data_IF_217174001547
#
_entry.id   IF_217174001547
#
_cell.length_a   1.000
_cell.length_b   1.000
_cell.length_c   1.000
_cell.angle_alpha   90.00
_cell.angle_beta   90.00
_cell.angle_gamma   90.00
#
_symmetry.space_group_name_H-M   'P 1'
#
loop_
_entity.id
_entity.type
_entity.pdbx_description
1 polymer ?
#
# COMPACT_ATOMS: atom_id res chain seq x y z
N UNK A 1 7.78 -25.82 8.22
CA UNK A 1 6.95 -25.19 8.74
C UNK A 1 7.51 -23.62 8.05
N UNK A 2 6.94 -22.62 7.72
CA UNK A 2 7.77 -21.66 7.55
C UNK A 2 7.16 -21.34 5.75
N UNK A 3 6.56 -19.86 6.27
CA UNK A 3 6.67 -19.20 4.78
C UNK A 3 5.82 -18.87 3.99
N UNK A 4 4.70 -17.78 3.72
CA UNK A 4 4.01 -17.10 2.33
C UNK A 4 2.80 -17.98 2.09
N UNK A 5 2.35 -18.75 2.04
CA UNK A 5 1.39 -19.64 1.45
C UNK A 5 -0.49 -18.81 1.84
N UNK A 6 -0.40 -17.84 2.46
CA UNK A 6 -1.10 -16.70 2.52
C UNK A 6 -2.15 -15.73 2.63
N UNK A 7 -0.93 -15.02 2.00
CA UNK A 7 -0.56 -13.28 2.57
C UNK A 7 0.34 -13.37 3.28
N UNK A 8 1.02 -11.78 3.32
CA UNK A 8 2.02 -11.45 4.31
C UNK A 8 3.91 -10.97 4.07
N UNK A 9 3.74 -9.68 3.47
CA UNK A 9 4.72 -8.82 3.92
C UNK A 9 4.89 -7.55 3.41
N UNK A 10 4.16 -7.10 4.52
CA UNK A 10 4.62 -5.31 4.15
C UNK A 10 5.56 -5.22 5.60
N UNK A 11 6.83 -4.32 5.83
CA UNK A 11 7.28 -3.83 6.88
C UNK A 11 6.67 -2.06 7.14
N UNK A 12 5.80 -2.26 5.93
CA UNK A 12 5.00 -1.08 6.43
C UNK A 12 3.54 -1.17 6.23
N UNK A 13 2.77 0.13 6.66
CA UNK A 13 0.71 0.02 6.77
C UNK A 13 -0.05 -0.59 5.97
N UNK A 14 0.76 -1.13 4.63
CA UNK A 14 0.06 -1.53 3.97
C UNK A 14 -0.09 -3.24 3.76
N UNK A 15 -1.53 -3.93 3.21
CA UNK A 15 -1.67 -5.06 2.56
C UNK A 15 -1.53 -4.81 1.39
N UNK A 16 -0.67 -5.84 -0.01
CA UNK A 16 -0.43 -5.58 -1.27
C UNK A 16 -1.28 -6.98 -1.95
N UNK A 17 -1.73 -6.71 -3.37
CA UNK A 17 -1.88 -7.49 -3.85
C UNK A 17 -0.48 -7.84 -4.84
N UNK A 18 0.70 -8.35 -4.76
CA UNK A 18 1.33 -8.84 -5.32
C UNK A 18 1.11 -9.22 -6.99
N UNK A 19 0.29 -9.73 -7.18
CA UNK A 19 -0.37 -10.12 -8.66
C UNK A 19 -0.44 -8.95 -9.29
N UNK A 20 -0.83 -7.92 -8.85
CA UNK A 20 -1.65 -6.25 -9.69
C UNK A 20 -0.09 -6.12 -10.35
N UNK A 21 0.74 -6.16 -9.59
CA UNK A 21 1.84 -5.33 -10.31
C UNK A 21 1.50 -4.29 -11.92
N UNK A 22 1.81 -3.37 -12.10
CA UNK A 22 1.63 -2.25 -13.15
C UNK A 22 2.65 -1.70 -12.99
N UNK A 23 3.61 -1.96 -14.30
CA UNK A 23 5.14 -0.84 -14.42
C UNK A 23 4.80 0.11 -15.85
N UNK A 24 5.02 1.53 -15.59
CA UNK A 24 4.79 2.36 -17.07
C UNK A 24 6.50 2.70 -16.73
N UNK A 25 6.65 2.81 -18.05
CA UNK A 25 7.92 3.63 -18.54
C UNK A 25 8.05 5.34 -18.48
N UNK A 26 8.63 5.99 -17.40
CA UNK A 26 8.54 7.30 -17.79
C UNK A 26 9.99 8.00 -18.59
N UNK A 27 9.73 8.68 -19.68
CA UNK A 27 10.68 8.95 -20.40
C UNK A 27 10.95 10.03 -19.56
N UNK A 28 12.34 10.26 -19.54
CA UNK A 28 13.26 11.26 -19.20
C UNK A 28 12.91 12.73 -19.34
N UNK A 29 12.52 13.62 -18.14
CA UNK A 29 12.04 14.92 -18.30
C UNK A 29 12.90 16.01 -17.51
N UNK A 30 13.09 16.74 -18.26
CA UNK A 30 13.62 17.97 -17.76
C UNK A 30 15.33 17.55 -17.71
N UNK A 31 15.88 17.55 -16.33
CA UNK A 31 17.56 17.63 -16.21
C UNK A 31 17.76 15.89 -15.88
N UNK A 32 16.67 14.95 -15.99
CA UNK A 32 16.81 13.67 -15.80
C UNK A 32 17.73 13.22 -17.19
N UNK A 33 18.57 12.30 -16.89
CA UNK A 33 18.88 11.84 -18.09
C UNK A 33 18.65 10.17 -18.12
N UNK A 34 18.13 9.66 -17.04
CA UNK A 34 17.67 8.28 -17.05
C UNK A 34 16.48 7.71 -17.09
N UNK A 35 16.21 6.34 -17.54
CA UNK A 35 14.69 6.18 -17.65
C UNK A 35 14.47 5.86 -16.02
N UNK A 36 13.03 5.65 -15.82
CA UNK A 36 12.50 6.09 -14.63
C UNK A 36 10.98 5.06 -14.73
N UNK A 37 10.88 4.53 -13.44
CA UNK A 37 10.09 3.15 -13.89
C UNK A 37 8.58 3.86 -12.47
N UNK A 38 7.56 4.08 -12.98
CA UNK A 38 6.33 3.87 -12.44
C UNK A 38 5.86 2.60 -11.65
N UNK A 39 5.77 2.15 -10.47
CA UNK A 39 5.16 1.05 -10.24
C UNK A 39 3.83 0.99 -9.81
N UNK A 40 2.88 0.35 -9.59
CA UNK A 40 1.44 0.36 -9.31
C UNK A 40 1.11 -0.58 -8.63
N UNK A 41 0.65 -0.71 -7.50
CA UNK A 41 0.28 -1.92 -6.99
C UNK A 41 -1.16 -1.69 -5.75
N UNK A 42 -2.25 -2.79 -6.41
CA UNK A 42 -3.01 -2.82 -5.46
C UNK A 42 -3.06 -2.91 -4.14
N UNK A 43 -3.02 -2.42 -3.23
CA UNK A 43 -2.97 -1.86 -1.44
C UNK A 43 -4.34 -1.65 -0.43
N UNK A 44 -3.81 -2.10 0.47
CA UNK A 44 -5.00 -1.81 1.91
C UNK A 44 -4.00 -0.90 2.64
N UNK A 45 -4.28 -0.68 3.65
CA UNK A 45 -4.02 0.71 4.47
C UNK A 45 -5.06 0.73 5.59
N UNK A 46 -4.74 0.71 7.01
CA UNK A 46 -5.21 1.73 7.50
C UNK A 46 -4.51 3.20 7.90
N UNK A 47 -5.72 3.97 8.33
CA UNK A 47 -4.96 5.47 8.86
C UNK A 47 -6.06 5.82 9.88
N UNK A 48 -5.40 7.17 10.54
CA UNK A 48 -6.27 7.89 11.22
C UNK A 48 -6.77 9.16 10.90
N UNK A 49 -8.01 9.26 10.97
CA UNK A 49 -8.63 10.66 10.61
C UNK A 49 -9.49 11.36 11.74
N UNK A 50 -9.08 11.98 12.32
CA UNK A 50 -9.96 12.84 13.42
C UNK A 50 -10.23 11.97 14.39
N UNK A 51 -9.40 10.92 15.05
CA UNK A 51 -9.31 9.87 15.93
C UNK A 51 -10.17 8.43 15.33
N UNK A 52 -10.50 8.73 14.45
CA UNK A 52 -11.38 7.26 13.89
C UNK A 52 -10.37 6.37 13.07
N UNK A 53 -9.91 5.09 13.26
CA UNK A 53 -9.17 4.70 12.17
C UNK A 53 -10.01 3.99 11.33
N UNK A 54 -9.75 4.13 9.94
CA UNK A 54 -10.44 3.80 8.37
C UNK A 54 -9.47 2.72 7.62
N UNK A 55 -9.94 1.99 7.14
CA UNK A 55 -9.29 1.12 6.12
C UNK A 55 -9.56 1.93 4.88
N UNK A 56 -8.32 2.10 4.27
CA UNK A 56 -8.18 2.77 3.20
C UNK A 56 -7.18 1.54 1.88
N UNK A 57 -8.28 1.63 0.70
CA UNK A 57 -7.90 0.48 -0.39
C UNK A 57 -7.73 1.53 -1.76
N UNK A 58 -6.85 1.37 -2.52
CA UNK A 58 -6.31 1.60 -4.03
C UNK A 58 -5.06 1.06 -4.55
N UNK A 59 -4.02 2.11 -4.32
CA UNK A 59 -3.12 1.74 -5.09
C UNK A 59 -1.65 2.47 -4.18
N UNK A 60 -1.13 1.47 -4.23
CA UNK A 60 0.52 1.81 -3.92
C UNK A 60 1.31 2.30 -4.96
N UNK A 61 1.91 3.54 -5.03
CA UNK A 61 2.66 4.09 -6.08
C UNK A 61 4.38 4.24 -5.82
N UNK A 62 5.02 3.82 -6.66
CA UNK A 62 6.35 4.27 -6.36
C UNK A 62 7.31 4.67 -7.43
N UNK A 63 8.31 5.24 -7.40
CA UNK A 63 8.62 5.83 -8.47
C UNK A 63 10.68 5.49 -8.65
N UNK A 64 10.73 4.80 -8.90
CA UNK A 64 12.06 3.71 -9.16
C UNK A 64 12.95 3.59 -10.57
N UNK A 65 14.13 3.56 -10.50
CA UNK A 65 15.46 3.85 -10.90
C UNK A 65 15.23 2.31 -12.00
N UNK A 66 15.10 1.08 -11.00
CA UNK A 66 15.42 0.31 -11.81
C UNK A 66 13.92 -0.13 -12.00
N UNK A 67 13.49 -1.38 -13.02
CA UNK A 67 12.29 -2.19 -13.22
C UNK A 67 12.50 -2.68 -12.21
N UNK A 68 10.87 -3.51 -11.42
CA UNK A 68 11.25 -4.14 -10.86
C UNK A 68 10.47 -5.67 -11.53
N UNK A 69 11.26 -6.96 -11.58
CA UNK A 69 10.52 -7.74 -11.79
C UNK A 69 9.22 -8.42 -11.75
N UNK A 70 8.77 -8.18 -10.51
CA UNK A 70 7.39 -8.63 -9.57
C UNK A 70 7.25 -7.69 -8.68
N UNK A 71 6.02 -8.13 -8.41
CA UNK A 71 5.32 -7.16 -6.83
C UNK A 71 5.77 -7.46 -5.74
N UNK A 72 6.51 -8.54 -5.75
CA UNK A 72 7.51 -8.27 -4.42
C UNK A 72 8.90 -7.93 -4.37
N UNK A 73 9.63 -7.81 -5.72
CA UNK A 73 10.43 -6.82 -5.95
C UNK A 73 10.25 -5.17 -5.72
N UNK A 74 8.79 -4.99 -6.73
CA UNK A 74 8.27 -3.71 -6.34
C UNK A 74 8.49 -3.07 -4.84
N UNK A 75 7.82 -3.77 -3.88
CA UNK A 75 7.53 -3.38 -2.21
C UNK A 75 8.68 -3.57 -1.55
N UNK A 76 9.97 -4.40 -2.21
CA UNK A 76 11.19 -3.96 -1.54
C UNK A 76 12.00 -2.81 -1.47
N UNK A 77 11.69 -2.32 -2.87
CA UNK A 77 12.64 -1.15 -3.11
C UNK A 77 11.23 0.10 -3.40
N UNK A 78 10.46 -0.23 -3.04
CA UNK A 78 9.42 1.25 -2.47
C UNK A 78 9.51 1.49 -1.08
N UNK A 79 10.68 2.45 -1.05
CA UNK A 79 11.19 2.55 0.20
C UNK A 79 10.73 4.26 0.16
N UNK A 80 10.26 4.61 -0.61
CA UNK A 80 9.60 6.23 -0.59
C UNK A 80 8.36 6.66 -0.54
N UNK A 81 7.91 6.74 0.88
CA UNK A 81 6.59 6.88 1.33
C UNK A 81 5.67 8.21 0.56
N UNK A 82 6.91 8.90 -0.41
CA UNK A 82 6.24 10.61 -0.44
C UNK A 82 5.03 10.51 -1.22
N UNK A 83 5.21 9.67 -1.99
CA UNK A 83 4.04 9.61 -2.92
C UNK A 83 2.46 8.99 -2.58
N UNK A 84 2.79 8.12 -1.47
CA UNK A 84 1.73 7.37 -0.89
C UNK A 84 0.49 6.45 -1.39
N UNK A 85 -0.31 6.11 -0.97
CA UNK A 85 -1.18 5.11 -1.73
C UNK A 85 -2.71 6.04 -2.32
N UNK A 86 -2.56 6.06 -3.57
CA UNK A 86 -4.18 6.55 -4.17
C UNK A 86 -4.87 5.89 -3.57
N UNK A 87 -5.58 6.44 -2.76
CA UNK A 87 -7.10 6.31 -2.27
C UNK A 87 -8.59 6.37 -2.95
N UNK A 88 -8.82 5.23 -3.22
CA UNK A 88 -9.69 4.79 -4.38
C UNK A 88 -10.93 4.21 -3.79
N UNK A 89 -11.09 4.16 -1.96
CA UNK A 89 -11.90 3.76 -1.12
C UNK A 89 -11.60 3.67 0.52
N UNK A 90 -12.50 3.78 0.83
CA UNK A 90 -12.41 3.57 2.62
C UNK A 90 -13.62 2.86 2.88
N UNK A 91 -13.19 1.99 3.90
CA UNK A 91 -13.76 0.75 5.19
C UNK A 91 -13.96 1.78 6.74
N UNK A 92 -14.97 1.89 7.10
CA UNK A 92 -14.97 2.95 8.59
C UNK A 92 -15.41 1.76 9.92
N UNK A 93 -15.34 0.24 8.95
CA UNK A 93 -15.90 -0.55 10.24
C UNK A 93 -17.23 -1.02 10.05
N UNK A 94 -18.62 -0.21 9.17
CA UNK A 94 -19.29 -0.54 8.94
C UNK A 94 -19.71 -0.45 7.32
N UNK A 95 -19.10 1.35 6.94
CA UNK A 95 -20.00 1.27 5.51
C UNK A 95 -18.42 1.28 4.90
N UNK A 96 -18.40 1.42 3.45
CA UNK A 96 -18.05 1.30 2.21
C UNK A 96 -17.93 2.61 1.23
N UNK A 97 -16.91 3.10 1.23
CA UNK A 97 -16.93 4.87 0.61
C UNK A 97 -15.62 4.57 -0.67
N UNK A 98 -16.21 5.25 -1.38
CA UNK A 98 -15.72 5.38 -2.56
C UNK A 98 -15.75 4.83 -4.34
N UNK A 99 -15.09 4.02 -5.09
CA UNK A 99 -15.19 3.72 -6.01
C UNK A 99 -17.21 3.27 -6.09
N UNK A 100 -18.01 3.53 -7.11
CA UNK A 100 -19.13 3.37 -7.06
C UNK A 100 -19.45 2.52 -8.29
N UNK A 101 -18.67 1.63 -8.89
CA UNK A 101 -18.68 0.81 -9.96
C UNK A 101 -18.50 -0.88 -9.13
N UNK A 102 -19.79 -0.86 -9.07
CA UNK A 102 -20.15 -2.86 -8.42
C UNK A 102 -18.71 -3.54 -8.63
N UNK A 103 -18.12 -3.96 -9.49
CA UNK A 103 -17.08 -4.62 -10.13
C UNK A 103 -15.88 -4.15 -9.23
N UNK A 104 -15.19 -2.93 -9.16
CA UNK A 104 -14.59 -2.22 -8.43
C UNK A 104 -14.69 -1.96 -7.11
N UNK A 105 -16.25 -2.16 -6.86
CA UNK A 105 -16.01 -2.58 -5.10
C UNK A 105 -15.85 -3.82 -4.60
N UNK A 106 -15.76 -4.67 -5.70
CA UNK A 106 -16.26 -6.18 -5.35
C UNK A 106 -14.74 -6.27 -5.13
N UNK A 107 -14.12 -6.18 -6.27
CA UNK A 107 -12.24 -6.26 -6.96
C UNK A 107 -11.80 -5.53 -4.92
N UNK A 108 -12.00 -4.28 -4.59
CA UNK A 108 -11.71 -3.88 -3.55
C UNK A 108 -12.23 -4.58 -1.93
N UNK A 109 -13.05 -5.26 -2.12
CA UNK A 109 -13.40 -5.77 -1.05
C UNK A 109 -12.67 -7.02 -0.80
N UNK A 110 -12.45 -8.02 -2.16
CA UNK A 110 -11.83 -9.23 -1.81
C UNK A 110 -10.65 -9.11 -2.01
N UNK A 111 -9.58 -7.69 -1.55
CA UNK A 111 -8.15 -7.71 -1.37
C UNK A 111 -8.39 -6.76 0.05
N UNK A 112 -10.15 -5.69 0.90
CA UNK A 112 -10.28 -5.51 2.10
C UNK A 112 -10.12 -7.05 2.73
N UNK A 113 -11.37 -7.88 2.56
CA UNK A 113 -11.93 -9.27 3.35
C UNK A 113 -10.46 -9.78 4.14
N UNK A 114 -9.68 -9.69 4.01
CA UNK A 114 -8.58 -10.66 4.08
C UNK A 114 -7.49 -9.94 5.63
N UNK A 115 -7.22 -8.53 5.15
CA UNK A 115 -7.05 -7.72 6.41
C UNK A 115 -7.84 -7.32 7.49
N UNK A 116 -9.34 -7.29 7.06
CA UNK A 116 -10.32 -6.93 8.46
C UNK A 116 -10.00 -8.58 8.93
N UNK A 117 -9.90 -9.09 9.08
CA UNK A 117 -9.49 -10.56 10.15
C UNK A 117 -8.66 -9.88 11.21
N UNK A 118 -7.38 -9.07 10.94
CA UNK A 118 -6.66 -8.30 11.82
C UNK A 118 -7.33 -6.62 12.18
N UNK A 119 -8.07 -6.80 11.60
CA UNK A 119 -8.58 -5.35 12.53
C UNK A 119 -9.91 -5.46 13.96
N UNK A 120 -9.22 -4.19 14.30
CA UNK A 120 -8.74 -3.24 14.66
C UNK A 120 -7.10 -3.64 15.43
N UNK A 121 -6.46 -4.31 15.44
CA UNK A 121 -5.48 -4.84 16.08
C UNK A 121 -4.14 -3.96 15.60
N UNK A 122 -4.33 -2.60 15.90
CA UNK A 122 -2.81 -1.95 15.49
C UNK A 122 -1.76 -1.55 16.43
N UNK A 123 -0.47 -1.98 16.08
CA UNK A 123 0.30 -1.35 16.92
C UNK A 123 0.40 -0.48 18.00
N UNK A 124 0.97 -0.53 19.39
CA UNK A 124 0.92 0.64 20.39
C UNK A 124 2.07 1.63 19.19
N UNK A 125 1.23 3.38 19.43
CA UNK A 125 2.28 4.36 18.85
C UNK A 125 1.80 4.28 17.28
N UNK A 126 1.11 3.83 16.96
CA UNK A 126 0.50 4.78 15.49
C UNK A 126 -0.45 5.86 15.95
N UNK A 127 -0.34 6.79 14.47
CA UNK A 127 -1.18 7.67 15.12
C UNK A 127 -1.56 7.98 13.68
N UNK A 128 -1.49 7.41 12.88
CA UNK A 128 -2.21 7.02 11.19
C UNK A 128 -0.65 7.80 10.57
N UNK A 129 0.27 7.92 11.18
CA UNK A 129 1.83 7.58 10.21
C UNK A 129 2.72 6.81 10.86
N UNK A 130 3.31 5.97 10.24
CA UNK A 130 4.32 5.47 10.71
C UNK A 130 5.73 6.21 11.05
N UNK A 131 5.94 6.96 12.30
CA UNK A 131 7.18 7.53 12.12
C UNK A 131 8.03 6.69 12.82
N UNK A 132 9.30 6.29 12.53
CA UNK A 132 10.47 5.56 13.05
C UNK A 132 10.89 5.47 14.24
N UNK A 133 10.87 5.17 15.33
CA UNK A 133 11.71 5.56 15.98
C UNK A 133 12.80 5.81 16.07
N UNK A 134 13.56 6.89 15.80
CA UNK A 134 14.89 7.20 15.96
C UNK A 134 15.41 6.05 16.55
N UNK A 135 16.05 5.01 16.23
CA UNK A 135 17.22 4.32 17.72
C UNK A 135 17.63 4.91 18.43
N UNK A 136 17.35 4.54 19.40
CA UNK A 136 17.70 5.11 21.06
C UNK A 136 19.37 3.88 20.98
N UNK A 137 19.84 5.01 20.74
CA UNK A 137 21.74 4.40 20.98
C UNK A 137 21.62 3.16 22.21
N UNK A 138 21.92 2.03 21.67
CA UNK A 138 22.26 1.04 22.70
C UNK A 138 23.78 0.75 22.22
#
# INVERSE_FOLDING_TARGET
MKREERFVLSHRPYAVDLSSLRVEVSEPWGAMTETHYWGYIDAVWFRRRKGVTIACTGQLRDHQDVRPANGQEFVEHATDGRYGGDCAGRWDGERYWGAQEPEVIEQHLALLRPMLGNYPQIPDGWDGWWTFPKEADR
#
